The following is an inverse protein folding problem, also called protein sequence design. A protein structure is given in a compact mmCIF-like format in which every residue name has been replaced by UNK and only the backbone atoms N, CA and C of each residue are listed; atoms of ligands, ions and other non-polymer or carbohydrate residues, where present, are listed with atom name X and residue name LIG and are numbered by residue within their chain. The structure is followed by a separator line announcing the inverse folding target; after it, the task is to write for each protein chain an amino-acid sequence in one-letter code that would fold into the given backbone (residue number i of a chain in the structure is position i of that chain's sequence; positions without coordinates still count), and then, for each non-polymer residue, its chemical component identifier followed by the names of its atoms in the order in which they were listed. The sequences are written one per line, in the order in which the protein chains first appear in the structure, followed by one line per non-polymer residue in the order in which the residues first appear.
data_IF_358416334182
#
_entry.id   IF_358416334182
#
_cell.length_a   1.000
_cell.length_b   1.000
_cell.length_c   1.000
_cell.angle_alpha   90.00
_cell.angle_beta   90.00
_cell.angle_gamma   90.00
#
_symmetry.space_group_name_H-M   'P 1'
#
loop_
_entity.id
_entity.type
_entity.pdbx_description
1 polymer ?
#
# COMPACT_ATOMS: atom_id res chain seq x y z
N UNK A 1 -1.01 -24.00 14.89
CA UNK A 1 -0.13 -22.92 14.24
C UNK A 1 1.31 -23.55 13.95
N UNK A 2 1.20 -23.82 12.91
CA UNK A 2 2.45 -23.94 12.22
C UNK A 2 3.70 -23.78 12.62
N UNK A 3 4.71 -23.89 12.73
CA UNK A 3 6.13 -23.63 12.95
C UNK A 3 6.94 -23.68 11.65
N UNK A 4 7.59 -23.09 10.93
CA UNK A 4 8.64 -23.50 9.82
C UNK A 4 9.89 -22.62 10.27
N UNK A 5 10.73 -23.16 10.24
CA UNK A 5 12.62 -22.47 10.52
C UNK A 5 13.23 -22.62 9.40
N UNK A 6 13.63 -21.64 8.84
CA UNK A 6 14.69 -21.68 7.61
C UNK A 6 15.99 -21.36 8.30
N UNK A 7 16.91 -22.51 7.75
CA UNK A 7 18.31 -22.61 8.38
C UNK A 7 19.05 -22.25 6.92
N UNK A 8 19.90 -21.86 7.45
CA UNK A 8 21.59 -21.47 6.54
C UNK A 8 20.73 -20.20 5.40
N UNK A 9 19.77 -19.41 6.18
CA UNK A 9 20.16 -17.92 5.46
C UNK A 9 21.05 -17.17 5.21
N UNK A 10 21.76 -16.78 3.60
CA UNK A 10 22.70 -16.40 3.57
C UNK A 10 23.10 -14.59 4.57
N UNK A 11 24.24 -14.26 5.00
CA UNK A 11 24.31 -13.82 5.77
C UNK A 11 23.78 -12.33 5.40
N UNK A 12 23.96 -11.73 3.81
CA UNK A 12 23.49 -10.50 3.29
C UNK A 12 21.58 -10.58 3.13
N UNK A 13 21.53 -12.01 2.74
CA UNK A 13 19.87 -11.31 2.92
C UNK A 13 19.34 -11.56 4.19
N UNK A 14 19.74 -11.85 5.11
CA UNK A 14 19.75 -11.54 6.58
C UNK A 14 19.82 -10.28 6.79
N UNK A 15 21.00 -9.55 6.65
CA UNK A 15 21.13 -7.97 6.20
C UNK A 15 19.91 -7.15 5.74
N UNK A 16 19.82 -7.55 4.81
CA UNK A 16 18.66 -6.87 3.77
C UNK A 16 17.47 -7.37 4.47
N UNK A 17 16.93 -8.50 4.70
CA UNK A 17 15.17 -8.51 5.51
C UNK A 17 15.45 -7.26 6.75
N UNK A 18 16.04 -7.57 7.61
CA UNK A 18 16.65 -6.49 8.80
C UNK A 18 16.41 -5.29 8.03
N UNK A 19 17.40 -4.49 7.18
CA UNK A 19 16.93 -3.49 6.62
C UNK A 19 15.20 -2.84 6.35
N UNK A 20 15.06 -3.83 5.68
CA UNK A 20 13.77 -3.59 5.31
C UNK A 20 12.61 -3.60 5.85
N UNK A 21 12.62 -4.76 7.10
CA UNK A 21 12.18 -4.84 8.08
C UNK A 21 11.62 -3.69 8.86
N UNK A 22 12.66 -2.50 9.33
CA UNK A 22 13.01 -1.16 9.74
C UNK A 22 12.66 -0.16 8.79
N UNK A 23 12.86 -0.25 7.89
CA UNK A 23 12.38 0.84 6.67
C UNK A 23 10.47 0.80 6.75
N UNK A 24 9.86 -0.83 7.02
CA UNK A 24 9.11 -0.44 6.71
C UNK A 24 7.90 -0.58 8.07
N UNK A 25 8.85 -0.30 9.34
CA UNK A 25 8.43 -0.33 10.65
C UNK A 25 7.72 -1.78 11.34
N UNK A 26 8.23 -2.81 10.84
CA UNK A 26 7.33 -3.93 10.47
C UNK A 26 8.68 -4.96 11.31
N UNK A 27 7.92 -5.92 11.74
CA UNK A 27 8.97 -7.15 12.34
C UNK A 27 9.87 -8.32 11.16
N UNK A 28 10.59 -8.17 11.46
CA UNK A 28 11.35 -9.25 10.37
C UNK A 28 10.37 -10.72 9.67
N UNK A 29 9.86 -11.15 10.83
CA UNK A 29 9.03 -12.74 10.80
C UNK A 29 7.71 -11.86 9.80
N UNK A 30 6.97 -10.89 10.33
CA UNK A 30 6.21 -10.28 9.33
C UNK A 30 6.62 -9.51 8.11
N UNK A 31 7.56 -9.32 7.89
CA UNK A 31 8.00 -8.95 6.66
C UNK A 31 8.13 -10.62 5.51
N UNK A 32 8.67 -11.47 6.30
CA UNK A 32 8.73 -12.92 5.57
C UNK A 32 7.47 -13.60 5.35
N UNK A 33 6.62 -13.36 5.79
CA UNK A 33 5.14 -13.96 6.08
C UNK A 33 4.37 -12.79 4.34
N UNK A 34 5.02 -11.43 4.66
CA UNK A 34 4.22 -10.96 3.70
C UNK A 34 4.85 -11.28 1.97
N UNK A 35 5.85 -11.22 2.52
CA UNK A 35 6.85 -11.79 0.49
C UNK A 35 6.51 -13.12 0.40
N UNK A 36 6.02 -14.08 1.45
CA UNK A 36 5.72 -15.73 0.85
C UNK A 36 4.62 -15.39 0.40
N UNK A 37 3.84 -14.75 1.19
CA UNK A 37 2.09 -14.87 0.87
C UNK A 37 2.08 -13.97 -0.43
N UNK A 38 2.78 -13.17 -1.02
CA UNK A 38 2.82 -12.23 -2.06
C UNK A 38 3.62 -12.77 -3.52
N UNK A 39 4.86 -13.43 -3.02
CA UNK A 39 4.70 -14.53 -3.93
C UNK A 39 4.03 -16.02 -4.22
N UNK A 40 3.35 -16.50 -3.72
CA UNK A 40 2.46 -17.08 -3.67
C UNK A 40 0.90 -16.67 -4.16
N UNK A 41 0.74 -15.20 -4.62
CA UNK A 41 -0.61 -14.77 -4.87
C UNK A 41 -1.47 -14.73 -3.42
N UNK A 42 -1.12 -14.86 -2.56
CA UNK A 42 -2.23 -14.66 -1.24
C UNK A 42 -2.46 -13.56 -0.82
N UNK A 43 -4.10 -13.10 -0.88
CA UNK A 43 -4.14 -11.78 0.03
C UNK A 43 -3.29 -11.26 1.13
N UNK A 44 -2.80 -10.11 1.10
CA UNK A 44 -1.77 -9.32 1.67
C UNK A 44 -2.74 -9.32 2.86
N UNK A 45 -2.74 -9.66 4.42
CA UNK A 45 -3.77 -9.09 5.41
C UNK A 45 -3.80 -7.33 5.63
N UNK A 46 -5.28 -6.39 4.72
CA UNK A 46 -4.97 -5.50 4.83
C UNK A 46 -4.67 -4.30 6.05
N UNK A 47 -3.52 -4.46 6.26
CA UNK A 47 -2.52 -4.16 7.32
C UNK A 47 -1.05 -3.34 6.79
N UNK A 48 -1.18 -3.06 5.29
CA UNK A 48 -0.31 -2.21 4.85
C UNK A 48 -0.52 -0.55 5.03
N UNK A 49 0.77 -0.49 5.39
CA UNK A 49 0.64 1.29 6.10
C UNK A 49 0.45 1.95 4.85
N UNK A 50 -0.77 2.95 4.79
CA UNK A 50 -1.03 3.34 3.91
C UNK A 50 0.08 4.54 4.32
N UNK A 51 1.13 4.12 3.59
CA UNK A 51 2.32 5.52 3.63
C UNK A 51 1.67 6.78 3.37
N UNK A 52 0.13 7.01 2.42
CA UNK A 52 -0.43 8.36 2.22
C UNK A 52 -1.28 8.66 3.21
N UNK A 53 -1.53 7.73 3.98
CA UNK A 53 -2.61 7.84 4.56
C UNK A 53 -2.70 9.44 5.69
N UNK A 54 -1.18 9.71 6.17
CA UNK A 54 -0.88 10.91 6.51
C UNK A 54 -1.44 12.34 5.26
N UNK A 55 -1.13 12.16 3.96
CA UNK A 55 -1.49 12.72 2.74
C UNK A 55 -3.07 12.58 2.54
N UNK A 56 -3.56 11.41 3.19
CA UNK A 56 -5.45 11.50 3.16
C UNK A 56 -5.68 12.63 4.06
N UNK A 57 -6.22 13.93 3.78
CA UNK A 57 -7.30 14.67 4.26
C UNK A 57 -8.55 14.45 4.25
N UNK A 58 -9.72 14.15 5.24
CA UNK A 58 -10.90 13.81 4.97
C UNK A 58 -11.37 15.50 4.45
N UNK A 59 -12.42 15.70 3.72
CA UNK A 59 -13.17 16.96 3.06
C UNK A 59 -14.42 16.65 4.32
N UNK A 60 -14.38 18.09 4.30
CA UNK A 60 -15.77 19.00 4.46
C UNK A 60 -16.69 18.19 3.60
N UNK A 61 -17.96 18.63 4.11
CA UNK A 61 -19.20 18.60 3.56
C UNK A 61 -19.05 19.96 2.18
N UNK A 62 -18.63 20.92 2.97
CA UNK A 62 -18.55 22.13 1.67
C UNK A 62 -17.22 22.11 0.61
N UNK A 63 -15.78 21.66 1.16
CA UNK A 63 -15.50 21.22 0.18
C UNK A 63 -15.43 20.15 -0.81
N UNK A 64 -16.88 19.13 -0.52
CA UNK A 64 -16.98 18.12 -0.76
C UNK A 64 -18.21 18.99 -2.35
N UNK A 65 -19.35 20.13 -1.84
CA UNK A 65 -19.72 20.27 -2.64
C UNK A 65 -19.10 21.45 -3.49
N UNK A 66 -18.43 22.14 -2.90
CA UNK A 66 -17.65 23.27 -4.10
C UNK A 66 -16.81 22.20 -5.10
N UNK A 67 -15.76 21.55 -4.95
CA UNK A 67 -15.91 20.30 -5.78
C UNK A 67 -16.73 19.28 -6.89
N UNK A 68 -17.71 19.21 -6.33
CA UNK A 68 -18.91 18.51 -6.86
C UNK A 68 -19.18 19.43 -8.08
N UNK A 69 -19.77 20.85 -8.14
CA UNK A 69 -19.63 21.87 -8.75
C UNK A 69 -19.01 22.12 -9.75
N UNK A 70 -17.68 22.22 -9.55
CA UNK A 70 -16.69 22.82 -10.22
C UNK A 70 -16.39 21.59 -11.09
N UNK A 71 -16.80 20.42 -10.78
CA UNK A 71 -16.27 19.38 -11.89
C UNK A 71 -17.96 18.96 -12.78
N UNK A 72 -18.68 19.91 -12.42
CA UNK A 72 -19.86 20.22 -13.49
C UNK A 72 -19.66 20.01 -14.50
N UNK A 73 -18.93 20.92 -15.43
CA UNK A 73 -18.52 20.59 -16.72
C UNK A 73 -17.89 19.82 -17.41
N UNK A 74 -17.16 18.49 -16.76
CA UNK A 74 -16.46 17.78 -16.63
C UNK A 74 -17.29 15.83 -16.96
N UNK A 75 -18.55 16.45 -16.33
CA UNK A 75 -19.48 15.25 -16.08
C UNK A 75 -19.95 14.42 -17.70
N UNK A 76 -19.91 15.48 -18.56
CA UNK A 76 -20.62 15.33 -19.98
C UNK A 76 -18.93 15.41 -21.12
N UNK A 77 -18.86 14.25 -21.60
CA UNK A 77 -17.45 14.17 -22.63
C UNK A 77 -18.21 14.72 -24.01
N UNK A 78 -17.12 16.02 -24.63
CA UNK A 78 -17.35 16.31 -25.76
C UNK A 78 -16.50 15.63 -26.58
N UNK A 79 -17.18 15.53 -27.77
CA UNK A 79 -16.32 14.50 -28.45
C UNK A 79 -15.60 15.60 -29.82
N UNK A 80 -15.29 16.76 -29.23
CA UNK A 80 -14.77 17.88 -30.17
C UNK A 80 -13.52 17.99 -29.17
N UNK A 81 -13.41 17.53 -27.35
CA UNK A 81 -12.02 17.47 -26.90
C UNK A 81 -11.04 16.65 -27.35
N UNK A 82 -11.21 16.09 -28.32
CA UNK A 82 -10.40 15.21 -28.73
C UNK A 82 -9.75 14.95 -29.89
N UNK A 83 -10.53 15.90 -30.91
CA UNK A 83 -9.93 16.55 -32.30
C UNK A 83 -8.63 17.65 -32.38
#
# INVERSE_FOLDING_TARGET
MSSITIHEIDPLLDQRLSQVARERHTSKNRLVKDLLASGLGLALPAGGQNDYQEFCGVWTAAELTEFTASQAGNVSLDPSDWQ
#
